data_IF_694103585757
#
_entry.id   IF_694103585757
#
_cell.length_a   1.000
_cell.length_b   1.000
_cell.length_c   1.000
_cell.angle_alpha   90.00
_cell.angle_beta   90.00
_cell.angle_gamma   90.00
#
_symmetry.space_group_name_H-M   'P 1'
#
loop_
_entity.id
_entity.type
_entity.pdbx_description
1 polymer ?
#
# COMPACT_ATOMS: atom_id res chain seq x y z
N UNK A 1 5.39 16.99 36.42
CA UNK A 1 5.47 15.70 37.12
C UNK A 1 4.41 14.68 36.72
N UNK A 2 4.76 13.66 36.63
CA UNK A 2 3.92 12.86 36.16
C UNK A 2 3.83 12.37 34.51
N UNK A 3 4.89 11.93 34.20
CA UNK A 3 4.58 10.38 32.86
C UNK A 3 3.38 10.52 31.40
N UNK A 4 4.39 10.65 30.97
CA UNK A 4 3.52 10.28 29.43
C UNK A 4 4.78 8.84 29.12
N UNK A 5 4.75 7.64 29.93
CA UNK A 5 5.66 6.56 29.35
C UNK A 5 5.18 6.56 27.81
N UNK A 6 5.59 7.13 26.92
CA UNK A 6 5.68 6.81 25.81
C UNK A 6 6.72 5.78 24.93
N UNK A 7 6.57 4.67 25.56
CA UNK A 7 7.13 3.30 25.42
C UNK A 7 6.85 2.89 24.02
N UNK A 8 6.56 3.97 23.13
CA UNK A 8 5.87 3.52 21.83
C UNK A 8 7.06 3.53 20.43
N UNK A 9 7.64 2.13 20.93
CA UNK A 9 9.02 1.42 19.78
C UNK A 9 7.94 1.27 18.57
N UNK A 10 8.02 2.05 17.64
CA UNK A 10 7.71 2.28 16.42
C UNK A 10 8.66 1.09 15.29
N UNK A 11 8.74 0.51 15.58
CA UNK A 11 9.27 -0.98 14.75
C UNK A 11 8.87 -0.86 13.41
N UNK A 12 9.63 -0.70 12.71
CA UNK A 12 9.72 -0.44 11.14
C UNK A 12 10.59 -1.89 10.61
N UNK A 13 9.46 -2.79 10.03
CA UNK A 13 9.64 -4.34 9.25
C UNK A 13 9.84 -3.57 7.94
N UNK A 14 10.77 -4.12 7.10
CA UNK A 14 11.29 -4.21 5.75
C UNK A 14 11.42 -5.51 5.17
N UNK A 15 10.61 -6.00 4.13
CA UNK A 15 10.48 -7.08 3.62
C UNK A 15 11.40 -6.95 1.63
N UNK A 16 12.21 -7.71 1.69
CA UNK A 16 12.45 -7.58 0.20
C UNK A 16 12.90 -9.38 -0.27
N UNK A 17 11.86 -8.95 -1.44
CA UNK A 17 12.13 -10.35 -2.13
C UNK A 17 12.71 -10.02 -3.15
N UNK A 18 14.18 -11.19 -3.30
CA UNK A 18 14.83 -11.61 -4.72
C UNK A 18 14.16 -12.38 -5.61
N UNK A 19 13.66 -11.90 -7.02
CA UNK A 19 13.80 -13.42 -7.70
C UNK A 19 14.66 -13.96 -8.08
N UNK A 20 14.02 -15.08 -8.72
CA UNK A 20 14.93 -16.03 -8.89
C UNK A 20 16.31 -15.73 -10.47
N UNK A 21 17.57 -15.66 -9.29
CA UNK A 21 18.79 -15.36 -10.16
C UNK A 21 19.23 -15.92 -9.50
N UNK A 22 20.30 -17.05 -9.95
CA UNK A 22 21.88 -17.25 -9.42
C UNK A 22 22.89 -16.62 -9.23
N UNK A 23 22.69 -15.63 -10.26
CA UNK A 23 23.90 -14.40 -10.25
C UNK A 23 23.40 -13.56 -8.87
N UNK A 24 22.49 -13.14 -8.78
CA UNK A 24 22.33 -12.08 -7.84
C UNK A 24 22.12 -12.26 -6.27
N UNK A 25 22.33 -13.72 -6.09
CA UNK A 25 23.17 -14.49 -4.65
C UNK A 25 24.41 -13.67 -3.81
N UNK A 26 25.09 -13.06 -4.85
CA UNK A 26 26.19 -12.31 -4.41
C UNK A 26 25.81 -10.51 -3.95
N UNK A 27 24.70 -10.40 -4.56
CA UNK A 27 24.26 -9.34 -4.44
C UNK A 27 23.34 -9.28 -3.07
N UNK A 28 22.73 -10.50 -2.84
CA UNK A 28 22.00 -10.74 -1.07
C UNK A 28 23.35 -10.96 -0.28
N UNK A 29 24.19 -11.18 -0.44
CA UNK A 29 25.55 -10.23 0.47
C UNK A 29 25.49 -8.94 1.21
N UNK A 30 25.78 -8.44 -0.28
CA UNK A 30 25.34 -6.83 -0.10
C UNK A 30 24.71 -6.19 0.51
N UNK A 31 23.58 -6.97 0.59
CA UNK A 31 22.07 -6.69 1.07
C UNK A 31 22.47 -6.43 2.58
N UNK A 32 22.37 -7.45 3.18
CA UNK A 32 22.80 -7.68 4.31
C UNK A 32 23.65 -6.87 4.98
N UNK A 33 24.93 -6.86 4.66
CA UNK A 33 26.01 -5.35 4.63
C UNK A 33 25.65 -4.70 5.14
N UNK A 34 24.42 -3.92 3.60
CA UNK A 34 23.80 -2.61 4.11
C UNK A 34 22.92 -2.17 5.41
N UNK A 35 22.33 -3.35 5.90
CA UNK A 35 21.24 -3.64 6.42
C UNK A 35 21.96 -3.97 7.89
N UNK A 36 22.82 -4.39 8.05
CA UNK A 36 23.77 -4.49 9.55
C UNK A 36 24.77 -3.34 10.01
N UNK A 37 24.69 -2.64 8.43
CA UNK A 37 26.27 -1.89 9.06
C UNK A 37 25.59 -0.62 9.24
N UNK A 38 24.75 0.06 7.97
CA UNK A 38 23.99 1.14 8.03
C UNK A 38 22.76 1.14 8.88
N UNK A 39 21.74 0.41 8.96
CA UNK A 39 20.46 0.79 9.08
C UNK A 39 19.99 0.15 11.21
N UNK A 40 21.02 -0.88 11.32
CA UNK A 40 20.70 -1.50 12.44
C UNK A 40 21.65 -0.39 13.65
N UNK A 41 22.72 0.00 13.19
CA UNK A 41 23.11 1.04 14.31
C UNK A 41 22.75 2.14 14.91
N UNK A 42 21.58 2.76 13.79
CA UNK A 42 20.99 3.47 13.56
C UNK A 42 19.51 3.32 14.25
N UNK A 43 19.01 2.37 14.03
CA UNK A 43 17.62 1.69 14.32
C UNK A 43 17.93 0.37 14.78
N UNK A 44 17.88 0.44 16.16
CA UNK A 44 18.40 -1.39 17.04
C UNK A 44 17.22 -1.52 17.09
N UNK A 45 15.84 -1.28 16.93
CA UNK A 45 14.60 -1.86 16.76
C UNK A 45 14.12 -2.41 15.44
N UNK A 46 14.76 -1.77 14.42
CA UNK A 46 14.60 -2.67 13.29
C UNK A 46 14.49 -3.87 13.07
N UNK A 47 14.05 -4.77 12.26
CA UNK A 47 13.95 -5.78 12.62
C UNK A 47 14.17 -6.48 10.97
N UNK A 48 14.96 -6.79 10.27
CA UNK A 48 15.07 -7.47 8.97
C UNK A 48 14.64 -9.15 9.05
N UNK A 49 13.58 -9.61 8.11
CA UNK A 49 13.73 -10.48 7.75
C UNK A 49 13.75 -10.92 6.28
N UNK A 50 14.74 -12.32 6.35
CA UNK A 50 15.44 -12.05 5.20
C UNK A 50 14.52 -13.48 4.58
N UNK A 51 14.36 -13.46 3.05
CA UNK A 51 13.76 -14.38 1.78
C UNK A 51 12.41 -13.97 1.50
N UNK A 52 12.65 -15.17 0.76
CA UNK A 52 10.82 -14.66 0.08
C UNK A 52 9.75 -14.70 0.70
N UNK A 53 9.06 -13.92 0.60
CA UNK A 53 7.57 -13.30 1.75
C UNK A 53 6.66 -14.51 1.43
N UNK A 54 6.35 -15.67 0.81
CA UNK A 54 5.93 -16.91 0.90
C UNK A 54 6.46 -17.95 1.86
N UNK A 55 7.67 -17.80 2.12
CA UNK A 55 8.57 -19.27 3.13
C UNK A 55 8.83 -18.10 4.19
N UNK A 56 9.13 -17.16 4.43
CA UNK A 56 9.87 -16.21 5.46
C UNK A 56 9.09 -15.52 6.30
N UNK A 57 7.73 -15.00 5.92
CA UNK A 57 6.92 -14.36 6.88
C UNK A 57 5.90 -15.42 6.89
N UNK A 58 6.37 -16.61 7.81
CA UNK A 58 5.49 -17.32 8.75
C UNK A 58 4.99 -16.26 9.73
N UNK A 59 3.73 -16.19 9.61
CA UNK A 59 3.23 -15.31 10.84
C UNK A 59 2.87 -15.27 12.38
N UNK A 60 3.84 -16.65 12.38
CA UNK A 60 4.40 -16.85 13.80
C UNK A 60 5.25 -16.22 14.29
N UNK A 61 6.18 -15.50 13.46
CA UNK A 61 7.41 -15.02 13.50
C UNK A 61 7.43 -13.03 13.68
N UNK A 62 6.18 -12.79 13.24
CA UNK A 62 5.53 -11.74 13.49
C UNK A 62 4.93 -12.04 14.93
N UNK A 63 5.93 -11.17 16.44
CA UNK A 63 5.07 -11.13 17.54
C UNK A 63 5.07 -9.78 17.99
N UNK A 64 4.47 -9.22 16.36
CA UNK A 64 3.30 -7.78 17.21
C UNK A 64 1.69 -8.31 16.84
N UNK A 65 0.86 -7.66 18.12
CA UNK A 65 -0.43 -8.17 18.33
C UNK A 65 -1.19 -7.01 16.56
N UNK A 66 -0.83 -6.08 16.78
CA UNK A 66 -0.96 -4.69 16.11
C UNK A 66 0.26 -3.91 15.40
N UNK A 67 -0.15 -3.58 14.17
CA UNK A 67 0.70 -2.65 13.09
C UNK A 67 -0.34 -1.64 13.31
N UNK A 68 0.86 -0.25 13.57
CA UNK A 68 0.59 1.15 13.13
C UNK A 68 0.43 1.54 11.85
N UNK A 69 1.59 1.06 11.48
CA UNK A 69 1.32 0.92 9.57
C UNK A 69 2.06 -0.26 9.12
N UNK A 70 1.40 -0.64 7.90
CA UNK A 70 1.39 -1.83 6.88
C UNK A 70 1.66 -1.19 5.41
N UNK A 71 3.32 -1.69 4.60
CA UNK A 71 3.55 -1.13 3.36
C UNK A 71 3.52 -1.87 2.61
N UNK A 72 3.13 -2.04 1.28
CA UNK A 72 3.25 -3.23 0.53
C UNK A 72 3.92 -2.66 -0.56
N UNK A 73 5.10 -2.60 -1.47
CA UNK A 73 5.53 -2.35 -2.55
C UNK A 73 6.13 -3.42 -3.88
N UNK A 74 5.98 -4.53 -3.27
CA UNK A 74 6.22 -5.55 -4.06
C UNK A 74 4.86 -6.38 -4.49
N UNK A 75 3.70 -6.15 -4.26
CA UNK A 75 2.38 -5.94 -4.83
C UNK A 75 2.28 -5.85 -6.12
N UNK A 76 2.49 -6.51 -7.57
CA UNK A 76 2.07 -5.70 -8.77
C UNK A 76 1.10 -6.33 -9.47
N UNK A 77 0.79 -7.46 -9.32
CA UNK A 77 -0.48 -8.73 -9.01
C UNK A 77 -1.55 -8.82 -8.33
N UNK A 78 -2.29 -9.08 -8.41
CA UNK A 78 -3.86 -9.68 -7.54
C UNK A 78 -2.91 -10.81 -6.51
N UNK A 79 -2.10 -11.85 -7.42
CA UNK A 79 -1.64 -12.93 -6.50
C UNK A 79 -0.68 -12.62 -5.65
N UNK A 80 0.31 -11.36 -5.95
CA UNK A 80 1.50 -11.11 -5.40
C UNK A 80 0.70 -10.27 -3.90
N UNK A 81 -0.30 -10.02 -4.29
CA UNK A 81 -1.23 -9.09 -3.00
C UNK A 81 -1.49 -10.27 -2.10
N UNK A 82 -2.45 -10.99 -2.43
CA UNK A 82 -2.63 -12.30 -2.28
C UNK A 82 -1.99 -13.15 -1.13
N UNK A 83 -0.44 -13.47 -1.51
CA UNK A 83 0.72 -14.27 -1.41
C UNK A 83 0.93 -13.02 0.25
N UNK A 84 1.08 -11.72 0.03
CA UNK A 84 1.96 -10.63 0.78
C UNK A 84 1.07 -10.09 1.81
N UNK A 85 -0.50 -9.84 1.43
CA UNK A 85 -1.30 -8.89 2.29
C UNK A 85 -1.70 -9.67 3.19
N UNK A 86 -1.47 -11.49 3.54
CA UNK A 86 -2.04 -11.48 4.93
C UNK A 86 -0.96 -11.67 5.82
N UNK A 87 0.20 -11.71 5.58
CA UNK A 87 0.88 -11.21 6.69
C UNK A 87 0.82 -10.12 7.40
N UNK A 88 0.56 -8.99 7.00
CA UNK A 88 0.26 -7.41 8.03
C UNK A 88 -1.43 -7.55 8.10
N UNK A 89 -2.12 -7.85 7.05
CA UNK A 89 -3.82 -7.74 7.02
C UNK A 89 -4.13 -8.41 8.54
N UNK A 90 -4.35 -9.23 8.98
CA UNK A 90 -4.14 -9.81 10.44
C UNK A 90 -3.90 -8.86 11.21
N UNK A 91 -3.20 -7.79 11.62
CA UNK A 91 -2.57 -7.22 12.53
C UNK A 91 -3.16 -5.90 12.49
N UNK A 92 -4.03 -5.39 11.34
CA UNK A 92 -4.76 -4.01 10.95
C UNK A 92 -5.65 -4.19 11.91
N UNK A 93 -5.81 -2.58 12.52
CA UNK A 93 -6.70 -2.69 13.73
C UNK A 93 -7.15 -1.16 12.93
N UNK A 94 -8.70 -0.66 13.57
CA UNK A 94 -8.79 0.52 13.00
C UNK A 94 -7.87 2.04 14.07
N UNK A 95 -7.37 2.72 13.42
CA UNK A 95 -6.47 3.63 13.56
C UNK A 95 -5.24 2.65 12.96
N UNK A 96 -4.54 1.66 12.29
CA UNK A 96 -3.56 1.37 11.54
C UNK A 96 -3.90 2.21 10.69
N UNK A 97 -2.68 2.26 9.72
CA UNK A 97 -2.14 2.46 8.26
C UNK A 97 -2.04 1.41 6.80
N UNK A 98 -3.01 1.06 5.85
CA UNK A 98 -1.97 0.86 5.08
C UNK A 98 -1.43 1.85 3.97
N UNK A 99 -0.52 1.65 3.44
CA UNK A 99 0.34 2.09 2.53
C UNK A 99 0.49 1.16 1.33
N UNK A 100 -0.08 1.80 0.18
CA UNK A 100 0.23 0.56 -1.29
C UNK A 100 1.01 1.63 -2.27
N UNK A 101 2.22 1.10 -2.32
CA UNK A 101 3.52 1.56 -3.14
C UNK A 101 3.05 1.54 -4.21
N UNK A 102 2.27 0.58 -4.95
CA UNK A 102 1.90 0.93 -6.36
C UNK A 102 0.31 0.63 -6.54
N UNK A 103 -0.25 1.09 -5.78
CA UNK A 103 -1.30 1.26 -5.61
C UNK A 103 -2.34 1.30 -7.02
N UNK A 104 -2.34 2.55 -7.78
CA UNK A 104 -3.05 2.88 -9.49
C UNK A 104 -2.60 2.06 -10.24
N UNK A 105 -1.46 1.24 -10.21
CA UNK A 105 -0.48 0.37 -11.43
C UNK A 105 -1.41 -1.21 -11.03
N UNK A 106 -2.29 -1.42 -10.12
CA UNK A 106 -2.44 -2.95 -9.49
C UNK A 106 -3.57 -2.97 -9.73
N UNK A 107 -4.33 -4.66 -9.58
CA UNK A 107 -5.36 -5.04 -9.67
C UNK A 107 -6.44 -4.09 -8.00
N UNK A 108 -5.18 -4.11 -7.08
CA UNK A 108 -6.25 -3.72 -5.89
C UNK A 108 -6.91 -2.23 -5.72
N UNK A 109 -6.90 -1.55 -7.07
CA UNK A 109 -7.70 -0.11 -6.99
C UNK A 109 -9.15 -0.77 -6.54
N UNK A 110 -9.56 -1.83 -7.74
CA UNK A 110 -11.36 -2.25 -7.68
C UNK A 110 -11.22 -3.29 -6.27
N UNK A 111 -10.70 -3.81 -6.24
CA UNK A 111 -10.87 -4.63 -4.78
C UNK A 111 -10.71 -3.52 -3.43
N UNK A 112 -9.77 -2.41 -3.40
CA UNK A 112 -9.99 -1.84 -2.52
C UNK A 112 -11.26 -0.95 -2.42
N UNK A 113 -10.85 -0.08 -3.23
CA UNK A 113 -12.55 0.34 -3.60
C UNK A 113 -14.35 -0.08 -3.36
N UNK A 114 -14.08 -1.21 -4.22
CA UNK A 114 -15.41 -1.84 -4.13
C UNK A 114 -15.48 -2.50 -2.76
N UNK A 115 -14.57 -3.30 -1.82
CA UNK A 115 -15.17 -3.78 -0.70
C UNK A 115 -14.37 -2.62 0.84
N UNK A 116 -14.16 -1.59 0.14
CA UNK A 116 -13.87 -0.97 1.94
C UNK A 116 -13.71 0.24 1.97
N UNK A 117 -13.38 1.00 0.72
CA UNK A 117 -13.41 2.36 0.66
C UNK A 117 -14.82 2.95 0.74
N UNK A 118 -15.73 2.23 -0.28
CA UNK A 118 -17.58 2.43 -0.61
C UNK A 118 -18.03 2.01 0.66
N UNK A 119 -17.38 1.34 1.74
CA UNK A 119 -18.11 0.73 2.61
C UNK A 119 -17.43 1.95 4.11
N UNK A 120 -16.80 2.49 3.88
CA UNK A 120 -16.52 3.53 5.03
C UNK A 120 -15.32 2.51 6.13
N UNK A 121 -14.75 1.89 5.44
CA UNK A 121 -13.58 0.87 5.94
C UNK A 121 -12.55 1.58 5.54
N UNK A 122 -12.19 1.64 4.44
CA UNK A 122 -11.02 2.77 4.09
C UNK A 122 -11.25 3.78 3.77
N UNK A 123 -10.83 4.84 4.40
CA UNK A 123 -10.41 6.41 4.07
C UNK A 123 -9.19 6.61 3.43
N UNK A 124 -9.07 7.11 2.05
CA UNK A 124 -8.04 7.54 1.36
C UNK A 124 -7.46 8.95 2.07
N UNK A 125 -6.44 9.05 3.12
CA UNK A 125 -5.41 9.87 3.49
C UNK A 125 -4.91 10.59 2.75
N UNK A 126 -4.14 9.91 1.93
CA UNK A 126 -2.86 10.35 1.11
C UNK A 126 -2.83 9.66 -0.17
N UNK A 127 -2.45 10.80 -1.35
CA UNK A 127 -2.04 9.86 -2.55
C UNK A 127 -0.99 11.22 -2.71
N UNK A 128 0.08 10.02 -3.01
CA UNK A 128 1.23 10.64 -4.22
C UNK A 128 0.53 10.48 -5.52
N UNK A 129 0.43 11.95 -6.54
CA UNK A 129 0.10 11.94 -8.03
C UNK A 129 0.92 11.85 -8.55
N UNK A 130 0.60 10.91 -10.05
CA UNK A 130 1.80 10.08 -10.55
C UNK A 130 2.59 9.41 -10.22
N UNK A 131 3.40 9.30 -8.83
CA UNK A 131 3.99 8.02 -8.25
C UNK A 131 3.50 6.82 -8.19
N UNK A 132 2.09 6.87 -8.08
CA UNK A 132 1.52 5.57 -7.51
C UNK A 132 1.74 5.43 -6.31
N UNK A 133 2.28 5.91 -4.28
CA UNK A 133 2.16 5.50 -3.22
C UNK A 133 0.61 5.85 -2.68
N UNK A 134 0.02 5.36 -2.13
CA UNK A 134 -1.44 5.57 -1.67
C UNK A 134 -1.54 5.01 -0.43
N UNK A 135 -2.40 6.21 0.71
CA UNK A 135 -2.38 5.65 1.88
C UNK A 135 -3.84 5.77 2.67
N UNK A 136 -4.36 4.78 3.30
CA UNK A 136 -5.16 4.28 4.04
C UNK A 136 -5.39 4.44 5.39
N UNK A 137 -6.54 5.27 6.10
CA UNK A 137 -6.76 5.15 7.10
C UNK A 137 -7.56 4.37 7.41
N UNK A 138 -7.71 3.35 8.44
CA UNK A 138 -8.56 1.96 8.83
C UNK A 138 -9.78 2.84 9.65
N UNK A 139 -10.89 2.22 9.58
CA UNK A 139 -12.20 3.16 9.96
C UNK A 139 -13.02 1.91 10.33
N UNK A 140 -12.66 0.70 10.24
CA UNK A 140 -13.26 -0.16 10.24
C UNK A 140 -12.58 -1.79 10.74
N UNK A 141 -13.03 -2.73 10.96
CA UNK A 141 -11.94 -3.95 10.75
C UNK A 141 -12.40 -4.60 9.03
N UNK A 142 -10.89 -4.88 9.05
CA UNK A 142 -10.72 -5.63 7.49
C UNK A 142 -11.07 -6.34 7.22
N UNK A 143 -12.28 -7.41 6.71
CA UNK A 143 -12.62 -9.31 6.88
C UNK A 143 -11.65 -9.41 5.60
N UNK A 144 -10.58 -10.36 5.83
CA UNK A 144 -10.17 -10.93 4.87
C UNK A 144 -10.23 -11.77 3.79
N UNK A 145 -11.81 -12.52 3.97
CA UNK A 145 -12.49 -13.27 3.10
C UNK A 145 -13.17 -12.02 2.05
N UNK A 146 -13.36 -10.85 2.51
CA UNK A 146 -13.49 -10.08 1.31
C UNK A 146 -12.71 -9.88 0.48
N UNK A 147 -11.59 -9.48 0.52
CA UNK A 147 -10.18 -10.05 -0.34
C UNK A 147 -10.40 -10.68 -1.20
N UNK A 148 -10.67 -12.26 -0.41
CA UNK A 148 -10.40 -13.48 -1.11
C UNK A 148 -11.77 -13.75 -2.43
N UNK A 149 -12.90 -13.26 -1.63
CA UNK A 149 -14.31 -13.75 -2.44
C UNK A 149 -14.04 -12.81 -3.59
N UNK A 150 -13.38 -11.92 -3.83
CA UNK A 150 -13.79 -10.23 -4.62
C UNK A 150 -13.50 -11.41 -5.86
N UNK A 151 -14.83 -10.66 -7.17
CA UNK A 151 -14.76 -11.28 -7.98
C UNK A 151 -15.61 -10.00 -8.91
N UNK A 152 -14.42 -9.58 -9.92
CA UNK A 152 -15.18 -8.37 -10.59
C UNK A 152 -16.35 -8.72 -11.05
N UNK A 153 -16.97 -9.98 -11.99
CA UNK A 153 -17.64 -10.01 -12.92
C UNK A 153 -19.36 -10.09 -11.59
N UNK A 154 -19.34 -9.81 -10.04
CA UNK A 154 -20.39 -9.51 -9.33
C UNK A 154 -20.67 -8.65 -9.48
N UNK A 155 -19.97 -7.17 -10.13
CA UNK A 155 -20.55 -5.89 -10.14
C UNK A 155 -21.05 -5.94 -11.54
N UNK A 156 -21.97 -4.82 -11.42
CA UNK A 156 -22.84 -4.71 -12.91
C UNK A 156 -21.86 -3.13 -13.70
N UNK A 157 -22.11 -2.75 -14.71
CA UNK A 157 -21.53 -1.09 -15.27
C UNK A 157 -21.56 -0.14 -14.71
N UNK A 158 -22.99 -0.11 -14.29
CA UNK A 158 -23.08 1.43 -13.21
C UNK A 158 -22.45 0.89 -11.63
N UNK A 159 -22.41 -0.51 -11.19
CA UNK A 159 -22.03 -0.24 -9.57
C UNK A 159 -20.44 0.38 -10.21
N UNK A 160 -19.54 -0.45 -10.95
CA UNK A 160 -17.99 -0.12 -11.18
C UNK A 160 -17.97 1.71 -12.03
N UNK A 161 -19.18 2.29 -12.39
CA UNK A 161 -18.84 3.46 -12.29
C UNK A 161 -18.96 4.24 -11.00
N UNK A 162 -20.29 3.41 -10.42
CA UNK A 162 -20.21 4.34 -8.97
C UNK A 162 -18.95 3.88 -8.49
N UNK A 163 -17.97 2.87 -8.43
CA UNK A 163 -17.36 2.89 -7.54
C UNK A 163 -16.06 3.88 -8.27
N UNK A 164 -15.67 3.95 -9.59
CA UNK A 164 -14.91 4.72 -9.62
C UNK A 164 -14.65 6.28 -9.78
N UNK A 165 -16.00 6.59 -9.57
CA UNK A 165 -16.72 8.02 -9.28
C UNK A 165 -16.44 8.35 -7.86
N UNK A 166 -16.50 7.38 -6.67
CA UNK A 166 -15.77 7.41 -5.60
C UNK A 166 -14.29 7.82 -5.87
N UNK A 167 -13.74 7.11 -6.49
CA UNK A 167 -12.22 7.62 -6.73
C UNK A 167 -11.81 8.59 -7.17
N UNK A 168 -12.72 8.88 -8.18
CA UNK A 168 -12.12 10.62 -8.74
C UNK A 168 -12.44 11.44 -7.40
N UNK A 169 -13.35 11.31 -7.15
CA UNK A 169 -13.70 12.26 -5.67
C UNK A 169 -12.98 11.94 -4.62
N UNK A 170 -11.92 11.01 -4.02
CA UNK A 170 -11.11 10.55 -3.27
C UNK A 170 -9.70 11.82 -3.98
N UNK A 171 -9.13 11.54 -5.41
CA UNK A 171 -8.37 12.71 -6.36
C UNK A 171 -8.41 13.78 -5.94
N UNK A 172 -9.86 14.09 -6.71
CA UNK A 172 -10.16 15.68 -6.31
C UNK A 172 -10.15 16.58 -4.87
N UNK A 173 -10.87 15.28 -4.11
CA UNK A 173 -10.70 15.88 -2.55
C UNK A 173 -9.50 16.18 -1.80
N UNK A 174 -8.22 15.21 -2.41
CA UNK A 174 -7.02 15.27 -1.69
C UNK A 174 -6.12 16.02 -2.75
N UNK A 175 -6.79 16.52 -3.85
CA UNK A 175 -5.79 17.60 -4.37
C UNK A 175 -5.63 18.89 -4.11
N UNK A 176 -7.52 19.35 -3.61
CA UNK A 176 -7.73 20.38 -3.04
C UNK A 176 -7.12 20.63 -1.47
N UNK A 177 -7.09 19.58 -0.96
CA UNK A 177 -6.71 19.42 0.71
C UNK A 177 -5.33 19.54 0.72
N UNK A 178 -4.56 18.57 0.09
CA UNK A 178 -2.83 18.86 -0.13
C UNK A 178 -2.75 20.44 -1.00
N UNK A 179 -3.90 21.07 -1.46
CA UNK A 179 -3.38 22.18 -2.75
C UNK A 179 -2.15 22.19 -3.54
N UNK A 180 -2.72 20.52 -4.32
CA UNK A 180 -1.90 20.16 -5.19
C UNK A 180 -2.16 21.14 -6.48
N UNK A 181 -0.84 21.93 -7.40
CA UNK A 181 -0.76 23.12 -8.05
C UNK A 181 -0.83 22.30 -9.57
N UNK A 182 -0.25 21.27 -10.19
CA UNK A 182 0.06 20.68 -10.92
C UNK A 182 -1.92 19.92 -11.04
N UNK A 183 -1.79 20.68 -12.14
CA UNK A 183 -3.33 20.10 -12.61
C UNK A 183 -2.68 18.74 -13.81
N UNK A 184 -1.82 18.80 -14.47
CA UNK A 184 -1.36 17.20 -15.14
C UNK A 184 -0.95 15.97 -13.89
N UNK A 185 -0.35 16.12 -12.86
CA UNK A 185 -0.48 15.41 -11.61
C UNK A 185 -1.60 15.10 -11.42
N UNK A 186 -2.38 16.08 -11.31
CA UNK A 186 -3.78 15.14 -11.36
C UNK A 186 -4.80 14.43 -12.17
N UNK A 187 -4.28 15.25 -13.38
CA UNK A 187 -5.17 14.28 -14.73
C UNK A 187 -4.36 13.01 -14.81
N UNK A 188 -3.33 12.87 -14.89
CA UNK A 188 -2.22 11.48 -14.61
C UNK A 188 -2.86 10.26 -13.53
N UNK A 189 -3.67 10.94 -12.91
CA UNK A 189 -3.78 10.04 -11.73
C UNK A 189 -5.32 9.10 -12.40
N UNK A 190 -6.16 10.78 -12.89
CA UNK A 190 -7.49 10.45 -13.16
C UNK A 190 -7.18 9.58 -14.44
N UNK A 191 -6.71 9.73 -15.49
CA UNK A 191 -6.05 9.12 -16.71
C UNK A 191 -5.77 7.04 -16.46
N UNK A 192 -5.09 6.77 -15.63
CA UNK A 192 -5.21 5.86 -14.70
C UNK A 192 -6.28 5.35 -14.58
N UNK A 193 -7.28 6.24 -13.56
CA UNK A 193 -8.52 5.59 -12.92
C UNK A 193 -9.63 5.43 -14.16
N UNK A 194 -9.20 6.15 -14.94
CA UNK A 194 -10.15 5.95 -16.58
C UNK A 194 -9.79 4.76 -17.13
N UNK A 195 -8.43 4.51 -17.55
CA UNK A 195 -7.71 3.10 -18.52
C UNK A 195 -8.07 2.01 -17.01
N UNK A 196 -8.19 1.98 -16.08
CA UNK A 196 -9.05 1.07 -15.03
C UNK A 196 -10.44 0.82 -15.16
N UNK A 197 -11.17 2.06 -14.88
CA UNK A 197 -12.74 1.20 -15.71
C UNK A 197 -12.99 1.04 -16.86
N UNK A 198 -12.39 1.42 -17.48
CA UNK A 198 -12.57 0.65 -18.96
C UNK A 198 -12.28 -0.36 -19.07
N UNK A 199 -11.26 -1.21 -18.49
CA UNK A 199 -11.14 -2.67 -18.57
C UNK A 199 -12.06 -3.39 -17.44
N UNK A 200 -12.53 -2.68 -16.59
CA UNK A 200 -13.67 -3.62 -16.04
C UNK A 200 -15.08 -3.64 -16.10
N UNK A 201 -15.54 -2.04 -17.27
CA UNK A 201 -16.86 -1.91 -17.55
C UNK A 201 -17.00 -3.14 -19.32
N UNK A 202 -15.75 -3.41 -19.94
CA UNK A 202 -15.65 -3.69 -21.04
C UNK A 202 -15.91 -5.36 -20.88
N UNK A 203 -17.41 -6.06 -21.04
CA UNK A 203 -17.27 -7.08 -20.50
C UNK A 203 -16.56 -8.38 -21.66
N UNK A 204 -16.27 -7.69 -22.88
CA UNK A 204 -14.98 -8.86 -23.22
C UNK A 204 -13.58 -9.06 -22.66
N UNK A 205 -13.46 -7.65 -21.99
CA UNK A 205 -11.87 -7.89 -21.27
C UNK A 205 -12.01 -8.68 -19.88
N UNK A 206 -13.31 -8.98 -19.19
CA UNK A 206 -13.15 -9.70 -17.71
C UNK A 206 -12.19 -10.60 -17.81
N UNK A 207 -12.63 -11.55 -19.05
CA UNK A 207 -12.06 -12.89 -19.34
C UNK A 207 -10.57 -12.90 -19.51
N UNK A 208 -9.85 -11.69 -19.53
CA UNK A 208 -8.53 -11.58 -19.72
C UNK A 208 -7.45 -10.74 -19.16
N UNK A 209 -8.31 -10.22 -17.84
CA UNK A 209 -7.83 -9.13 -16.69
C UNK A 209 -7.00 -10.33 -15.65
N UNK A 210 -6.66 -11.93 -15.76
CA UNK A 210 -6.05 -12.17 -14.81
C UNK A 210 -4.54 -12.88 -15.43
N UNK A 211 -4.20 -12.45 -16.20
CA UNK A 211 -2.70 -12.62 -16.91
C UNK A 211 -2.05 -11.78 -17.75
N UNK A 212 -1.66 -10.41 -16.81
CA UNK A 212 -0.55 -9.77 -17.65
C UNK A 212 0.90 -9.20 -16.54
N UNK A 213 1.99 -9.69 -16.76
CA UNK A 213 2.81 -9.20 -16.17
C UNK A 213 3.72 -8.80 -17.08
N UNK A 214 4.25 -7.95 -16.55
CA UNK A 214 5.52 -6.85 -17.17
C UNK A 214 6.76 -6.01 -15.69
N UNK A 215 7.50 -6.56 -15.98
CA UNK A 215 8.43 -5.98 -14.48
C UNK A 215 8.97 -4.26 -14.96
N UNK A 216 8.30 -3.46 -14.17
CA UNK A 216 8.80 -1.97 -14.09
C UNK A 216 10.08 -2.38 -12.67
N UNK A 217 11.29 -1.73 -13.47
CA UNK A 217 12.80 -1.96 -12.56
C UNK A 217 12.19 -0.64 -11.85
N UNK A 218 12.38 -0.01 -10.89
CA UNK A 218 12.56 1.23 -10.49
C UNK A 218 13.14 1.66 -8.76
N UNK A 219 13.59 2.64 -8.42
CA UNK A 219 14.74 2.21 -7.17
C UNK A 219 14.49 2.70 -6.23
N UNK A 220 14.94 1.79 -4.95
CA UNK A 220 14.97 1.94 -3.30
C UNK A 220 15.47 3.22 -3.32
N UNK A 221 15.98 4.25 -3.57
CA UNK A 221 16.56 5.47 -2.65
C UNK A 221 16.16 6.37 -2.66
N UNK A 222 14.50 6.80 -3.27
CA UNK A 222 13.30 7.32 -3.04
C UNK A 222 12.42 7.31 -2.01
N UNK A 223 12.46 6.03 -1.47
CA UNK A 223 11.10 5.09 -0.08
C UNK A 223 11.27 6.26 1.05
N UNK A 224 12.45 6.68 1.63
CA UNK A 224 12.81 6.51 2.77
C UNK A 224 12.08 8.47 2.92
N UNK A 225 12.72 9.45 2.00
CA UNK A 225 12.38 10.78 1.81
C UNK A 225 11.22 10.82 1.53
N UNK A 226 10.26 10.22 0.93
CA UNK A 226 9.00 10.06 0.47
C UNK A 226 8.11 9.30 2.00
N UNK A 227 8.25 8.79 2.69
CA UNK A 227 7.57 8.11 3.98
C UNK A 227 7.75 9.23 5.07
N UNK A 228 9.19 9.95 5.27
CA UNK A 228 9.22 10.82 5.90
C UNK A 228 8.64 12.27 5.53
N UNK A 229 8.26 13.12 4.31
CA UNK A 229 7.61 13.81 4.18
C UNK A 229 6.05 13.41 4.05
N UNK A 230 5.52 12.28 3.89
CA UNK A 230 4.13 11.78 4.52
C UNK A 230 3.90 11.97 5.63
N UNK A 231 4.60 11.43 6.78
CA UNK A 231 4.85 11.42 8.25
C UNK A 231 4.59 12.67 8.47
N UNK A 232 5.94 13.60 8.41
CA UNK A 232 5.74 15.45 8.51
C UNK A 232 4.38 16.30 8.04
N UNK A 233 4.19 15.82 6.75
CA UNK A 233 2.50 16.24 6.56
C UNK A 233 1.15 16.10 6.89
N UNK A 234 1.44 14.75 7.94
CA UNK A 234 0.28 14.64 8.81
C UNK A 234 0.38 15.08 9.93
N UNK A 235 1.48 15.47 10.91
CA UNK A 235 2.12 15.79 11.92
C UNK A 235 2.11 17.19 11.79
N UNK A 236 1.97 18.21 10.45
CA UNK A 236 1.90 19.89 10.52
C UNK A 236 0.24 19.82 10.64
N UNK A 237 -0.31 18.45 10.22
CA UNK A 237 -2.09 19.11 10.00
C UNK A 237 -2.31 19.18 11.17
N UNK A 238 -1.98 18.19 12.34
CA UNK A 238 -2.69 18.18 13.43
C UNK A 238 -2.36 18.83 14.28
N UNK A 239 -2.09 20.22 14.07
CA UNK A 239 -2.00 21.63 15.08
C UNK A 239 -3.59 21.69 15.18
N UNK A 240 -4.09 21.06 15.75
CA UNK A 240 -5.87 21.01 16.05
C UNK A 240 -5.25 22.31 17.43
N UNK A 241 -6.57 22.88 17.17
CA UNK A 241 -6.66 24.45 18.26
C UNK A 241 -6.94 23.56 19.42
N UNK A 242 -5.98 24.07 20.75
CA UNK A 242 -6.48 24.17 22.48
C UNK A 242 -7.89 24.59 22.35
#
# INVERSE_FOLDING_TARGET
MCSLNSSGFTQRLYSYDAFNDPINANKLKGTKFIWEETVWPVYPSARAIEGRLENTARASSWAFPVLEMFVIDTAKTHDHFLNQAPLGWKHLAVGSLLVLMDFLKTPQVEVLYAQFVRTGALEVIYMDFCASPWMFAIRKPLPWARVKEFQPTKYSESEWQSIFQGAYADVDRLAKQYKVKSQADIDCVKNHLRERESRVTDISTIRYSIQFLTPYKWHVKNLTRQLVRMYRGLVQTEKMPR
#
